data_IF_359128590318
#
_entry.id   IF_359128590318
#
_cell.length_a   1.000
_cell.length_b   1.000
_cell.length_c   1.000
_cell.angle_alpha   90.00
_cell.angle_beta   90.00
_cell.angle_gamma   90.00
#
_symmetry.space_group_name_H-M   'P 1'
#
loop_
_entity.id
_entity.type
_entity.pdbx_description
1 polymer ?
#
# COMPACT_ATOMS: atom_id res chain seq x y z
N UNK A 1 -10.79 25.87 -1.89
CA UNK A 1 -11.15 24.74 -2.70
C UNK A 1 -10.14 23.62 -3.49
N UNK A 2 -9.19 23.04 -3.50
CA UNK A 2 -8.89 22.66 -4.46
C UNK A 2 -9.57 21.53 -5.09
N UNK A 3 -10.21 21.60 -6.30
CA UNK A 3 -10.80 20.62 -7.26
C UNK A 3 -9.73 20.08 -7.79
N UNK A 4 -10.42 18.69 -7.88
CA UNK A 4 -9.27 17.89 -9.26
C UNK A 4 -9.38 18.03 -9.74
N UNK A 5 -8.67 17.93 -11.00
CA UNK A 5 -8.35 18.44 -12.14
C UNK A 5 -8.04 17.51 -13.34
N UNK A 6 -9.36 16.97 -13.96
CA UNK A 6 -9.98 16.24 -14.53
C UNK A 6 -9.28 15.64 -15.92
N UNK A 7 -8.30 17.22 -16.15
CA UNK A 7 -8.04 16.92 -17.81
C UNK A 7 -6.72 16.61 -17.59
N UNK A 8 -5.94 16.21 -16.64
CA UNK A 8 -4.49 15.63 -16.98
C UNK A 8 -4.40 13.88 -16.87
N UNK A 9 -4.70 13.56 -18.37
CA UNK A 9 -4.38 11.85 -18.34
C UNK A 9 -3.48 11.18 -17.20
N UNK A 10 -4.23 10.18 -16.23
CA UNK A 10 -3.12 9.89 -14.93
C UNK A 10 -2.40 8.86 -15.94
N UNK A 11 -1.24 9.71 -15.42
CA UNK A 11 0.22 9.16 -15.54
C UNK A 11 0.49 7.36 -15.35
N UNK A 12 -0.39 6.83 -16.32
CA UNK A 12 -0.42 5.27 -16.31
C UNK A 12 1.33 4.89 -16.11
N UNK A 13 1.70 4.35 -15.29
CA UNK A 13 2.66 3.03 -14.65
C UNK A 13 3.45 3.74 -13.17
N UNK A 14 2.87 3.55 -12.87
CA UNK A 14 3.55 3.42 -11.02
C UNK A 14 3.12 2.43 -9.88
N UNK A 15 3.68 1.98 -9.61
CA UNK A 15 3.45 0.82 -8.38
C UNK A 15 2.34 0.57 -8.21
N UNK A 16 1.96 -0.65 -8.07
CA UNK A 16 0.63 -1.24 -7.67
C UNK A 16 0.44 -1.20 -6.62
N UNK A 17 -0.79 -1.17 -6.24
CA UNK A 17 -1.49 -0.46 -4.76
C UNK A 17 -2.04 -2.12 -4.28
N UNK A 18 -1.71 -2.94 -2.79
CA UNK A 18 -2.28 -3.79 -3.11
C UNK A 18 -2.87 -4.33 -1.72
N UNK A 19 -4.30 -3.75 -1.49
CA UNK A 19 -4.82 -3.42 -0.21
C UNK A 19 -5.12 -5.36 0.14
N UNK A 20 -5.19 -5.50 1.27
CA UNK A 20 -4.98 -7.37 2.10
C UNK A 20 -6.08 -7.39 2.74
N UNK A 21 -7.18 -8.23 2.58
CA UNK A 21 -8.43 -8.22 3.60
C UNK A 21 -8.83 -6.78 4.03
N UNK A 22 -8.76 -5.69 3.17
CA UNK A 22 -9.18 -4.44 3.55
C UNK A 22 -10.85 -4.58 4.24
N UNK A 23 -10.96 -4.33 5.66
CA UNK A 23 -12.06 -4.34 6.28
C UNK A 23 -13.65 -3.91 6.11
N UNK A 24 -13.10 -2.08 5.79
CA UNK A 24 -14.58 -1.38 5.39
C UNK A 24 -13.99 -1.16 3.78
N UNK A 25 -15.52 -0.65 3.26
CA UNK A 25 -15.54 -0.39 1.90
C UNK A 25 -14.65 1.35 1.75
N UNK A 26 -14.80 2.04 2.62
CA UNK A 26 -14.82 3.33 2.71
C UNK A 26 -12.84 3.35 2.39
N UNK A 27 -12.31 2.69 3.33
CA UNK A 27 -10.78 2.63 3.52
C UNK A 27 -10.55 2.28 2.06
N UNK A 28 -10.89 1.22 1.27
CA UNK A 28 -10.52 1.05 0.09
C UNK A 28 -11.16 2.43 -1.15
N UNK A 29 -11.85 2.97 -1.33
CA UNK A 29 -12.57 4.39 -1.47
C UNK A 29 -11.43 5.34 -1.15
N UNK A 30 -11.02 5.52 0.12
CA UNK A 30 -10.19 6.88 0.49
C UNK A 30 -8.77 6.73 0.18
N UNK A 31 -8.64 5.15 0.02
CA UNK A 31 -6.82 4.55 -0.87
C UNK A 31 -7.04 4.75 -2.20
N UNK A 32 -8.05 5.03 -3.06
CA UNK A 32 -8.56 5.13 -4.16
C UNK A 32 -8.30 6.59 -4.52
N UNK A 33 -8.77 7.52 -3.90
CA UNK A 33 -8.64 8.70 -4.01
C UNK A 33 -7.22 9.36 -3.25
N UNK A 34 -6.14 8.62 -2.46
CA UNK A 34 -5.18 8.87 -2.14
C UNK A 34 -4.18 8.45 -3.71
N UNK A 35 -4.54 7.53 -4.18
CA UNK A 35 -3.65 6.50 -5.61
C UNK A 35 -3.98 8.10 -6.19
N UNK A 36 -5.22 8.41 -6.89
CA UNK A 36 -5.50 9.58 -8.17
C UNK A 36 -4.58 10.15 -7.50
N UNK A 37 -4.55 11.50 -6.44
CA UNK A 37 -3.78 12.55 -6.17
C UNK A 37 -2.21 12.09 -6.69
N UNK A 38 -2.11 10.97 -6.59
CA UNK A 38 -0.80 10.65 -6.53
C UNK A 38 0.09 10.18 -8.27
N UNK A 39 -1.14 9.85 -9.10
CA UNK A 39 -1.21 9.34 -10.27
C UNK A 39 -1.37 7.87 -10.37
N UNK A 40 -1.50 7.14 -9.40
CA UNK A 40 -1.49 5.59 -9.20
C UNK A 40 -3.01 5.14 -9.94
N UNK A 41 -2.86 4.23 -10.65
CA UNK A 41 -4.44 3.42 -11.36
C UNK A 41 -4.50 1.83 -11.03
N UNK A 42 -3.10 1.48 -10.62
CA UNK A 42 -3.83 -0.30 -10.43
C UNK A 42 -3.41 -0.26 -8.89
N UNK A 43 -4.91 -0.67 -8.98
CA UNK A 43 -5.43 -1.12 -7.26
C UNK A 43 -5.89 -2.02 -7.07
N UNK A 44 -5.26 -2.87 -6.61
CA UNK A 44 -5.29 -4.90 -6.17
C UNK A 44 -6.16 -4.81 -4.70
N UNK A 45 -6.99 -5.55 -5.29
CA UNK A 45 -7.75 -6.11 -3.88
C UNK A 45 -7.65 -7.73 -3.75
N UNK A 46 -7.18 -8.07 -2.03
CA UNK A 46 -6.96 -9.61 -1.86
C UNK A 46 -8.05 -10.00 -0.51
N UNK A 47 -9.18 -10.26 -1.28
CA UNK A 47 -10.52 -10.95 0.00
C UNK A 47 -10.75 -9.54 0.69
N UNK A 48 -11.25 -8.75 -0.04
CA UNK A 48 -11.98 -7.49 0.92
C UNK A 48 -13.02 -8.18 1.68
N UNK A 49 -13.30 -7.85 2.71
CA UNK A 49 -14.25 -8.34 4.19
C UNK A 49 -15.77 -7.64 3.51
N UNK A 50 -15.87 -6.41 3.52
CA UNK A 50 -17.46 -6.37 2.49
C UNK A 50 -17.82 -6.56 1.28
N UNK A 51 -16.57 -7.52 1.02
CA UNK A 51 -17.12 -7.51 -0.29
C UNK A 51 -16.82 -6.68 -1.79
N UNK A 52 -16.53 -6.91 -3.05
CA UNK A 52 -16.70 -6.38 -3.97
C UNK A 52 -17.45 -6.15 -5.22
N UNK A 53 -18.28 -5.63 -5.97
CA UNK A 53 -18.15 -4.04 -5.61
C UNK A 53 -18.59 -3.72 -4.60
N UNK A 54 -17.95 -1.99 -3.73
CA UNK A 54 -18.88 -1.48 -2.87
C UNK A 54 -19.49 -0.12 -2.96
N UNK A 55 -20.51 0.14 -2.92
CA UNK A 55 -20.75 1.31 -2.82
C UNK A 55 -20.53 2.39 -1.82
N UNK A 56 -20.26 1.69 -0.79
CA UNK A 56 -19.21 2.78 0.49
C UNK A 56 -17.69 3.08 -0.42
N UNK A 57 -17.42 2.44 -1.17
CA UNK A 57 -15.98 2.59 -1.56
C UNK A 57 -16.12 3.69 -2.35
N UNK A 58 -16.84 3.57 -3.44
CA UNK A 58 -17.42 4.18 -4.23
C UNK A 58 -17.76 5.84 -3.62
N UNK A 59 -18.67 6.12 -2.73
CA UNK A 59 -19.36 7.31 -1.72
C UNK A 59 -17.80 7.98 -1.21
N UNK A 60 -16.78 7.12 -0.46
CA UNK A 60 -15.28 7.80 -0.82
C UNK A 60 -14.71 8.16 -0.73
N UNK A 61 -14.64 7.72 -2.08
CA UNK A 61 -13.17 7.74 -3.46
C UNK A 61 -13.67 9.54 -3.47
N UNK A 62 -14.69 10.03 -3.66
CA UNK A 62 -14.51 11.43 -3.81
C UNK A 62 -14.49 11.75 -5.40
N UNK A 63 -14.30 11.10 -6.11
CA UNK A 63 -14.28 11.28 -7.79
C UNK A 63 -13.07 10.78 -8.70
N UNK A 64 -12.27 9.46 -7.86
CA UNK A 64 -11.30 8.64 -7.81
C UNK A 64 -12.03 6.94 -8.68
N UNK A 65 -13.17 7.26 -9.21
CA UNK A 65 -13.62 6.52 -9.64
C UNK A 65 -13.33 5.62 -10.56
N UNK A 66 -12.44 6.13 -11.25
CA UNK A 66 -11.53 5.53 -12.56
C UNK A 66 -10.21 4.39 -11.89
N UNK A 67 -10.01 4.63 -10.61
CA UNK A 67 -9.32 3.85 -9.91
C UNK A 67 -10.04 2.83 -9.38
N UNK A 68 -11.34 2.67 -8.83
CA UNK A 68 -12.12 1.72 -8.44
C UNK A 68 -12.68 1.11 -9.93
N UNK A 69 -12.89 1.34 -11.21
CA UNK A 69 -13.34 1.03 -11.64
C UNK A 69 -11.87 -0.31 -12.73
N UNK A 70 -11.42 0.52 -12.53
CA UNK A 70 -9.92 -0.20 -12.64
C UNK A 70 -9.46 -1.54 -11.90
N UNK A 71 -9.74 -1.52 -10.30
CA UNK A 71 -9.66 -2.27 -9.61
C UNK A 71 -9.61 -3.65 -9.49
N UNK A 72 -8.15 -4.53 -9.74
CA UNK A 72 -8.44 -5.98 -9.33
C UNK A 72 -8.67 -6.73 -8.33
N UNK A 73 -9.23 -7.97 -8.70
CA UNK A 73 -9.94 -8.69 -7.10
C UNK A 73 -8.67 -10.00 -7.34
N UNK A 74 -8.00 -10.18 -6.62
CA UNK A 74 -7.49 -11.38 -5.92
C UNK A 74 -7.72 -12.11 -4.88
N UNK A 75 -8.28 -13.89 -5.18
CA UNK A 75 -8.07 -14.76 -3.88
C UNK A 75 -6.95 -14.83 -3.22
N UNK A 76 -5.74 -14.25 -3.82
CA UNK A 76 -4.76 -14.46 -2.68
C UNK A 76 -4.06 -13.47 -2.87
N UNK A 77 -2.95 -13.58 -1.96
CA UNK A 77 -1.75 -12.30 -2.04
C UNK A 77 -0.68 -12.99 -3.18
N UNK A 78 -0.60 -14.32 -3.30
CA UNK A 78 0.32 -14.75 -4.53
C UNK A 78 -0.05 -14.53 -5.63
N UNK A 79 -1.54 -14.60 -6.13
CA UNK A 79 -2.02 -14.23 -7.25
C UNK A 79 -2.05 -12.43 -7.32
N UNK A 80 -1.99 -12.01 -6.30
CA UNK A 80 -2.53 -10.45 -6.78
C UNK A 80 -1.11 -10.18 -6.71
N UNK A 81 0.72 -10.75 -6.37
CA UNK A 81 2.16 -10.24 -6.80
C UNK A 81 2.36 -11.13 -7.36
N UNK A 82 2.03 -11.66 -8.58
CA UNK A 82 2.39 -12.68 -9.34
C UNK A 82 3.35 -12.43 -10.48
N UNK A 83 2.67 -11.30 -10.73
CA UNK A 83 3.52 -10.51 -11.95
C UNK A 83 4.23 -9.16 -11.69
N UNK A 84 4.58 -9.02 -10.19
CA UNK A 84 5.58 -8.25 -9.92
C UNK A 84 6.95 -8.41 -9.43
N UNK A 85 7.73 -8.15 -10.14
CA UNK A 85 9.24 -8.18 -9.85
C UNK A 85 9.87 -7.55 -8.26
N UNK A 86 9.75 -6.69 -7.96
CA UNK A 86 9.45 -6.31 -6.63
C UNK A 86 8.53 -5.36 -5.85
N UNK A 87 8.42 -6.36 -4.79
CA UNK A 87 7.40 -6.22 -3.46
C UNK A 87 7.53 -5.38 -2.00
N UNK A 88 6.96 -4.21 -1.82
CA UNK A 88 7.01 -3.63 -0.40
C UNK A 88 6.24 -3.90 0.19
N UNK A 89 6.61 -4.04 2.10
CA UNK A 89 5.34 -4.34 2.44
C UNK A 89 5.42 -3.16 3.55
N UNK A 90 4.12 -2.67 3.57
CA UNK A 90 4.37 -1.97 4.77
C UNK A 90 3.57 -2.02 5.98
N UNK A 91 4.37 -1.97 7.16
CA UNK A 91 4.20 -2.71 8.24
C UNK A 91 4.25 -1.66 9.51
N UNK A 92 3.97 -2.07 10.18
CA UNK A 92 4.23 -0.06 11.41
C UNK A 92 4.61 -1.47 12.79
N UNK A 93 4.85 -2.78 12.76
CA UNK A 93 5.64 -3.38 13.92
C UNK A 93 6.94 -4.37 13.13
N UNK A 94 7.65 -4.14 14.61
CA UNK A 94 9.08 -4.86 14.55
C UNK A 94 8.59 -6.43 13.90
N UNK A 95 9.73 -6.70 12.94
CA UNK A 95 9.20 -8.47 12.79
C UNK A 95 10.66 -9.31 13.13
N UNK A 96 10.75 -9.64 14.01
CA UNK A 96 11.85 -10.51 13.66
C UNK A 96 12.16 -11.73 12.52
N UNK A 97 11.94 -10.98 11.44
CA UNK A 97 12.05 -11.39 9.87
C UNK A 97 13.37 -10.92 9.38
N UNK A 98 14.26 -11.70 8.78
CA UNK A 98 15.64 -10.80 8.17
C UNK A 98 15.50 -10.40 6.55
N UNK A 99 14.54 -9.58 6.95
CA UNK A 99 14.22 -8.34 5.60
C UNK A 99 14.37 -7.15 5.95
N UNK A 100 15.33 -6.42 4.93
CA UNK A 100 15.58 -5.06 4.79
C UNK A 100 14.15 -4.09 5.02
N UNK A 101 14.55 -3.24 6.18
CA UNK A 101 13.85 -2.38 6.69
C UNK A 101 13.92 -1.13 5.65
N UNK A 102 13.23 -0.48 4.97
CA UNK A 102 13.34 1.07 4.29
C UNK A 102 12.69 1.96 5.02
N UNK A 103 13.19 3.62 4.94
CA UNK A 103 11.80 4.55 5.25
C UNK A 103 11.28 4.96 3.48
N UNK A 104 9.97 4.84 4.09
CA UNK A 104 9.34 4.95 3.18
C UNK A 104 9.51 5.99 1.88
N UNK A 105 10.47 6.95 2.20
CA UNK A 105 11.45 7.62 0.83
C UNK A 105 12.42 6.98 0.53
N UNK A 106 13.02 5.88 1.16
CA UNK A 106 13.75 4.92 0.05
C UNK A 106 13.62 4.34 -0.44
N UNK A 107 12.28 3.93 -0.07
CA UNK A 107 10.99 2.28 -0.53
C UNK A 107 10.70 3.07 -1.80
N UNK A 108 10.23 4.38 -1.71
CA UNK A 108 9.77 5.38 -3.10
C UNK A 108 11.15 5.52 -4.50
N UNK A 109 12.24 6.17 -4.23
CA UNK A 109 13.66 6.09 -4.39
C UNK A 109 13.66 4.58 -5.64
N UNK A 110 13.76 3.33 -4.54
CA UNK A 110 14.17 2.19 -4.95
C UNK A 110 13.13 2.31 -6.35
N UNK A 111 11.81 1.86 -5.65
CA UNK A 111 10.83 1.75 -6.95
C UNK A 111 10.73 2.45 -7.87
N UNK A 112 11.11 3.69 -8.20
CA UNK A 112 11.12 4.65 -9.10
C UNK A 112 12.14 3.99 -9.96
N UNK A 113 13.54 3.71 -9.31
CA UNK A 113 14.55 3.07 -10.28
C UNK A 113 14.04 1.84 -10.95
N UNK A 114 13.70 1.00 -10.41
CA UNK A 114 12.49 -0.22 -11.00
C UNK A 114 11.96 -0.17 -12.16
N UNK A 115 10.90 0.79 -11.56
CA UNK A 115 9.93 1.23 -12.68
C UNK A 115 10.45 2.12 -13.83
N UNK A 116 11.87 2.57 -13.85
CA UNK A 116 12.39 3.78 -15.19
C UNK A 116 13.04 2.21 -15.93
N UNK A 117 13.13 1.20 -15.23
CA UNK A 117 13.73 -0.34 -16.05
C UNK A 117 13.12 -1.01 -17.03
N UNK A 118 11.70 -0.62 -16.50
CA UNK A 118 10.38 -1.92 -16.91
C UNK A 118 9.68 -2.61 -16.33
N UNK A 119 10.75 -2.62 -14.65
CA UNK A 119 10.57 -3.93 -13.87
C UNK A 119 9.26 -3.49 -12.68
N UNK A 120 8.28 -4.51 -12.61
CA UNK A 120 6.74 -4.17 -11.84
C UNK A 120 7.17 -4.14 -10.59
N UNK A 121 6.61 -3.44 -9.82
CA UNK A 121 6.70 -2.77 -8.77
C UNK A 121 5.12 -2.68 -7.40
N UNK A 122 5.16 -3.24 -6.52
CA UNK A 122 4.19 -3.04 -6.13
C UNK A 122 4.23 -3.05 -4.16
N UNK A 123 3.50 -2.37 -3.74
CA UNK A 123 3.58 -1.84 -1.93
C UNK A 123 1.83 -2.99 -1.62
N UNK A 124 1.99 -3.22 -0.51
CA UNK A 124 1.19 -4.26 0.26
C UNK A 124 0.95 -3.78 1.39
N UNK A 125 -0.44 -3.44 1.58
CA UNK A 125 -1.14 -2.83 2.61
C UNK A 125 -1.85 -3.97 3.48
N UNK A 126 -1.30 -4.08 4.43
CA UNK A 126 -2.23 -5.21 5.66
C UNK A 126 -3.62 -4.99 5.94
N UNK A 127 -4.23 -5.49 6.79
CA UNK A 127 -5.50 -5.64 7.47
C UNK A 127 -5.23 -4.20 8.18
N UNK A 128 -6.04 -3.40 8.24
CA UNK A 128 -6.15 -1.72 9.63
C UNK A 128 -5.92 -2.30 11.13
N UNK A 129 -6.41 -2.99 11.56
CA UNK A 129 -5.77 -3.54 13.40
C UNK A 129 -4.70 -4.98 13.12
N UNK A 130 -4.47 -5.44 12.08
CA UNK A 130 -3.44 -6.25 12.88
C UNK A 130 -2.25 -6.59 11.93
N UNK A 131 -2.31 -5.49 10.80
CA UNK A 131 -1.33 -5.88 9.81
C UNK A 131 -0.94 -6.57 8.45
N UNK A 132 -0.14 -6.76 8.06
CA UNK A 132 0.66 -8.10 6.97
C UNK A 132 0.48 -8.81 8.32
N UNK A 133 0.38 -9.80 8.63
CA UNK A 133 0.34 -11.52 8.68
C UNK A 133 1.44 -12.55 8.64
N UNK A 134 2.88 -12.97 9.14
CA UNK A 134 3.73 -13.42 9.05
C UNK A 134 3.63 -14.98 7.99
N UNK A 135 2.37 -15.16 8.00
CA UNK A 135 2.37 -16.70 7.24
C UNK A 135 1.95 -16.05 5.36
N UNK A 136 1.32 -14.66 5.04
CA UNK A 136 1.01 -14.34 3.85
C UNK A 136 2.32 -13.81 3.17
N UNK A 137 3.35 -13.05 3.78
CA UNK A 137 4.64 -13.14 3.44
C UNK A 137 5.85 -14.00 2.90
N UNK A 138 5.42 -15.38 3.50
CA UNK A 138 6.03 -16.43 3.03
C UNK A 138 6.75 -17.27 1.15
N UNK A 139 5.88 -16.46 0.31
CA UNK A 139 6.44 -16.40 -0.94
C UNK A 139 7.73 -15.43 -0.97
N UNK A 140 8.24 -16.25 -1.99
CA UNK A 140 9.94 -15.45 -2.32
C UNK A 140 10.08 -14.01 -2.51
N UNK A 141 8.97 -13.01 -1.91
CA UNK A 141 9.04 -11.78 -2.13
C UNK A 141 10.35 -11.50 -1.75
N UNK A 142 11.15 -10.55 -2.31
CA UNK A 142 11.85 -9.22 -1.70
C UNK A 142 11.27 -8.16 -1.28
N UNK A 143 11.13 -8.47 0.13
CA UNK A 143 10.01 -7.71 0.55
C UNK A 143 11.15 -6.90 1.40
N UNK A 144 10.94 -5.61 1.49
CA UNK A 144 11.64 -4.39 1.76
C UNK A 144 10.43 -4.03 2.79
N UNK A 145 10.34 -3.80 3.79
CA UNK A 145 9.45 -3.64 5.07
C UNK A 145 9.84 -1.99 5.52
N UNK A 146 8.56 -0.98 4.62
CA UNK A 146 8.33 0.24 5.01
C UNK A 146 7.98 0.26 5.93
N UNK A 147 8.30 1.38 6.42
CA UNK A 147 7.54 2.08 8.87
C UNK A 147 7.19 3.48 7.82
N UNK A 148 5.74 3.61 8.15
CA UNK A 148 5.47 4.71 8.41
C UNK A 148 5.67 5.91 8.75
N UNK A 149 6.38 5.45 10.09
CA UNK A 149 6.48 6.33 11.73
C UNK A 149 8.31 6.01 11.44
N UNK A 150 8.54 7.50 11.87
CA UNK A 150 10.36 7.13 12.57
C UNK A 150 10.20 6.67 13.97
N UNK A 151 11.13 6.01 14.81
CA UNK A 151 11.34 5.80 15.78
C UNK A 151 11.10 7.04 16.63
N UNK A 152 9.90 7.38 17.92
CA UNK A 152 10.31 8.45 18.58
C UNK A 152 11.58 8.30 19.77
N UNK A 153 11.78 9.25 19.45
CA UNK A 153 13.36 9.40 20.17
C UNK A 153 12.61 8.94 21.97
N UNK A 154 13.20 8.13 22.29
CA UNK A 154 13.36 7.68 23.93
C UNK A 154 13.73 8.87 24.40
N UNK A 155 12.28 9.57 25.40
CA UNK A 155 13.00 10.54 26.21
C UNK A 155 13.82 9.56 27.17
N UNK A 156 15.34 9.95 27.48
CA UNK A 156 15.83 9.44 28.21
C UNK A 156 15.73 10.67 29.94
N UNK A 157 15.03 10.75 30.54
CA UNK A 157 14.89 11.08 31.71
C UNK A 157 16.18 10.72 32.42
N UNK A 158 16.77 11.67 32.71
CA UNK A 158 17.73 11.42 33.88
C UNK A 158 17.17 11.60 35.56
N UNK A 159 16.67 10.32 35.75
CA UNK A 159 16.46 9.76 37.17
C UNK A 159 17.47 10.33 38.56
N UNK A 160 17.23 11.81 38.62
CA UNK A 160 18.11 12.70 39.90
C UNK A 160 17.86 11.20 40.97
N UNK A 161 18.63 10.92 41.33
CA UNK A 161 19.24 10.30 42.85
C UNK A 161 19.03 10.99 43.89
N UNK A 162 18.29 11.41 44.83
CA UNK A 162 18.47 11.98 46.20
C UNK A 162 18.30 10.44 46.91
#
# INVERSE_FOLDING_TARGET
MAGTDHSRPAASGGPAIILVEPQLGENIGTAARAMANCGLDDLRLVCPRDGWPSDKAVAAASGADFVLDKARLYPSVAAAIGDLVHVYAATARDRYMVKRELTPRRAAEEMRGFLSLGEACGVLFGPERMGLVNDKLRSPIRCSACRSTPPSPRSTSPRRCC
#
